data_IF_580441212950
#
_entry.id   IF_580441212950
#
_cell.length_a   1.000
_cell.length_b   1.000
_cell.length_c   1.000
_cell.angle_alpha   90.00
_cell.angle_beta   90.00
_cell.angle_gamma   90.00
#
_symmetry.space_group_name_H-M   'P 1'
#
loop_
_entity.id
_entity.type
_entity.pdbx_description
1 polymer ?
#
# COMPACT_ATOMS: atom_id res chain seq x y z
N UNK A 1 20.44 22.59 -11.01
CA UNK A 1 20.24 23.03 -9.72
C UNK A 1 20.94 22.32 -9.51
N UNK A 2 20.09 20.64 -9.23
CA UNK A 2 20.52 19.81 -8.30
C UNK A 2 21.54 18.48 -8.49
N UNK A 3 21.88 18.54 -9.86
CA UNK A 3 23.27 18.51 -10.29
C UNK A 3 24.68 19.11 -9.22
N UNK A 4 24.08 20.42 -9.52
CA UNK A 4 25.38 21.20 -8.55
C UNK A 4 25.09 20.79 -7.48
N UNK A 5 24.15 20.45 -6.70
CA UNK A 5 23.56 20.22 -5.04
C UNK A 5 24.42 18.77 -4.88
N UNK A 6 24.49 17.86 -6.11
CA UNK A 6 24.77 16.89 -5.62
C UNK A 6 26.75 16.95 -5.87
N UNK A 7 27.07 17.56 -6.99
CA UNK A 7 28.21 17.71 -7.12
C UNK A 7 29.11 18.56 -5.86
N UNK A 8 28.26 19.48 -5.21
CA UNK A 8 28.68 20.28 -3.85
C UNK A 8 28.88 19.06 -2.39
N UNK A 9 27.70 18.46 -2.06
CA UNK A 9 27.49 17.56 -1.13
C UNK A 9 28.82 16.29 -1.38
N UNK A 10 29.15 16.19 -2.66
CA UNK A 10 30.41 15.35 -3.06
C UNK A 10 31.43 15.70 -2.98
N UNK A 11 31.38 16.77 -3.18
CA UNK A 11 33.28 17.48 -2.51
C UNK A 11 33.10 17.42 -0.98
N UNK A 12 32.01 17.84 -0.27
CA UNK A 12 32.27 17.50 1.56
C UNK A 12 32.43 16.48 2.00
N UNK A 13 31.58 15.20 1.24
CA UNK A 13 32.32 13.82 1.88
C UNK A 13 33.54 13.15 1.10
N UNK A 14 33.98 14.31 0.13
CA UNK A 14 35.44 14.32 0.22
C UNK A 14 36.43 14.37 0.83
N UNK A 15 36.10 15.89 1.40
CA UNK A 15 36.81 16.92 2.63
C UNK A 15 36.57 16.20 4.07
N UNK A 16 35.36 15.22 4.42
CA UNK A 16 35.14 14.53 5.88
C UNK A 16 35.98 13.33 5.46
N UNK A 17 36.08 12.54 4.16
CA UNK A 17 37.56 11.75 4.17
C UNK A 17 38.32 11.53 4.54
N UNK A 18 39.10 12.91 3.85
CA UNK A 18 40.46 13.49 4.05
C UNK A 18 40.90 13.89 5.17
N UNK A 19 39.84 14.35 6.04
CA UNK A 19 39.73 14.61 7.69
C UNK A 19 39.84 13.32 9.03
N UNK A 20 38.79 12.42 8.12
CA UNK A 20 38.98 11.04 8.67
C UNK A 20 40.50 10.19 8.51
N UNK A 21 41.12 10.44 7.36
CA UNK A 21 42.45 9.60 6.87
C UNK A 21 43.49 10.51 8.07
N UNK A 22 43.20 11.75 8.07
CA UNK A 22 44.10 12.41 9.28
C UNK A 22 44.04 12.03 10.13
N UNK A 23 42.86 12.24 10.82
CA UNK A 23 42.83 11.86 12.39
C UNK A 23 43.12 10.18 12.35
N UNK A 24 43.21 9.15 11.22
CA UNK A 24 43.37 7.75 11.66
C UNK A 24 45.13 7.62 11.26
N UNK A 25 45.44 8.55 10.61
CA UNK A 25 46.93 8.67 10.71
C UNK A 25 47.25 9.06 12.25
N UNK A 26 47.11 10.67 13.08
CA UNK A 26 47.57 10.81 14.45
C UNK A 26 47.05 9.77 15.04
N UNK A 27 46.62 9.20 15.28
CA UNK A 27 45.78 7.93 16.25
C UNK A 27 47.03 6.84 15.45
N UNK A 28 47.25 6.28 14.84
CA UNK A 28 48.14 5.35 14.55
C UNK A 28 49.63 5.67 14.82
N UNK A 29 49.68 7.12 14.83
CA UNK A 29 51.47 7.86 15.42
C UNK A 29 51.19 7.43 17.00
N UNK A 30 49.74 7.90 17.72
CA UNK A 30 49.83 7.94 19.31
C UNK A 30 49.94 6.67 19.47
N UNK A 31 49.27 5.78 19.21
CA UNK A 31 49.50 4.07 19.08
C UNK A 31 50.82 3.88 19.44
N UNK A 32 51.44 4.29 17.77
CA UNK A 32 53.18 3.49 17.78
C UNK A 32 53.98 4.08 19.07
N UNK A 33 53.96 5.33 19.37
CA UNK A 33 54.52 6.27 21.01
C UNK A 33 54.07 5.44 22.09
N UNK A 34 52.73 5.28 22.09
CA UNK A 34 52.18 4.68 23.52
C UNK A 34 52.80 3.11 23.63
N UNK A 35 52.83 2.61 22.43
CA UNK A 35 53.36 1.26 22.29
C UNK A 35 55.38 1.31 22.97
N UNK A 36 55.84 2.21 22.19
CA UNK A 36 57.16 2.17 22.49
C UNK A 36 57.49 2.92 24.04
N UNK A 37 56.74 3.92 24.48
CA UNK A 37 57.00 4.13 25.74
C UNK A 37 55.97 3.25 27.01
N UNK A 38 55.31 2.56 27.01
CA UNK A 38 54.87 1.36 27.47
C UNK A 38 56.24 0.25 27.50
N UNK A 39 57.29 -0.07 26.67
CA UNK A 39 58.50 -0.68 26.88
C UNK A 39 59.74 -0.28 27.89
N UNK A 40 59.20 1.26 27.70
CA UNK A 40 60.40 2.21 28.34
C UNK A 40 59.95 2.27 29.76
N UNK A 41 58.16 2.75 30.00
CA UNK A 41 57.90 2.52 31.70
C UNK A 41 58.08 1.04 32.86
N UNK A 42 58.01 0.16 31.59
CA UNK A 42 58.30 -1.67 31.96
C UNK A 42 59.88 -1.75 32.66
N UNK A 43 60.68 -1.22 31.71
CA UNK A 43 62.09 -0.88 32.09
C UNK A 43 62.61 0.09 33.58
N UNK A 44 61.71 0.83 33.92
CA UNK A 44 61.79 2.22 34.63
C UNK A 44 62.37 3.41 33.49
N UNK A 45 62.30 3.51 32.55
CA UNK A 45 62.78 4.66 32.22
C UNK A 45 62.57 5.93 31.56
N UNK A 46 61.15 5.80 32.25
CA UNK A 46 60.09 6.92 32.15
C UNK A 46 59.33 6.78 33.41
N UNK A 47 58.88 8.03 33.80
CA UNK A 47 57.97 8.50 34.88
C UNK A 47 56.38 7.88 34.84
N UNK A 48 55.72 7.61 35.90
CA UNK A 48 54.42 7.25 35.80
C UNK A 48 53.61 8.75 34.92
N UNK A 49 53.58 9.85 35.34
CA UNK A 49 53.07 10.55 34.65
C UNK A 49 53.23 10.56 33.38
N UNK A 50 54.62 10.71 32.78
CA UNK A 50 54.70 10.37 31.32
C UNK A 50 53.91 9.47 30.76
N UNK A 51 53.72 8.21 31.06
CA UNK A 51 52.81 7.07 30.76
C UNK A 51 51.23 7.39 31.02
N UNK A 52 50.69 7.72 31.86
CA UNK A 52 49.42 8.77 31.62
C UNK A 52 49.52 9.77 30.78
N UNK A 53 49.94 10.21 30.96
CA UNK A 53 49.80 11.28 29.34
C UNK A 53 49.94 11.22 27.85
N UNK A 54 50.60 9.99 28.12
CA UNK A 54 50.35 9.40 26.15
C UNK A 54 49.33 8.43 26.17
N UNK A 55 48.66 7.95 27.38
CA UNK A 55 47.51 6.94 27.26
C UNK A 55 46.40 8.03 27.10
N UNK A 56 46.25 9.04 28.18
CA UNK A 56 45.24 10.09 27.41
C UNK A 56 45.74 10.76 26.10
N UNK A 57 47.01 10.84 25.14
CA UNK A 57 47.33 11.09 24.38
C UNK A 57 46.14 10.14 22.86
N UNK A 58 46.23 9.00 23.56
CA UNK A 58 45.48 7.51 22.43
C UNK A 58 43.74 8.29 22.53
N UNK A 59 43.33 8.30 24.26
CA UNK A 59 42.50 8.68 24.03
C UNK A 59 41.23 9.80 23.37
N UNK A 60 42.52 10.93 23.37
CA UNK A 60 41.87 12.01 22.68
C UNK A 60 42.19 11.73 20.88
N UNK A 61 42.56 11.05 20.82
CA UNK A 61 43.18 10.64 19.17
C UNK A 61 42.01 9.70 18.98
N UNK A 62 41.54 8.74 19.99
CA UNK A 62 40.52 7.80 19.28
C UNK A 62 39.05 8.37 19.26
N UNK A 63 39.24 9.53 20.30
CA UNK A 63 37.81 10.53 20.27
C UNK A 63 37.74 11.40 18.52
N UNK A 64 38.64 11.61 18.56
CA UNK A 64 39.20 12.24 17.46
C UNK A 64 38.78 12.12 16.15
N UNK A 65 39.55 10.69 15.77
CA UNK A 65 39.04 9.85 14.46
C UNK A 65 37.33 9.11 14.99
N UNK A 66 36.84 9.01 15.69
CA UNK A 66 35.10 8.62 15.90
C UNK A 66 34.72 10.12 15.84
N UNK A 67 34.76 11.00 16.05
CA UNK A 67 34.50 12.76 15.80
C UNK A 67 34.31 12.52 14.22
N UNK A 68 35.61 12.36 13.69
CA UNK A 68 35.68 12.54 12.23
C UNK A 68 34.83 11.22 11.13
N UNK A 69 34.46 10.08 11.68
CA UNK A 69 33.92 9.28 11.58
C UNK A 69 32.16 9.66 11.35
N UNK A 70 31.68 10.83 12.30
CA UNK A 70 29.98 10.96 12.65
C UNK A 70 30.24 12.37 11.52
N UNK A 71 31.19 12.71 11.54
CA UNK A 71 31.46 13.88 10.48
C UNK A 71 31.54 13.11 9.22
N UNK A 72 32.07 12.26 8.50
CA UNK A 72 31.77 11.88 7.10
C UNK A 72 30.69 11.23 6.93
N UNK A 73 29.75 10.53 8.25
CA UNK A 73 28.60 10.00 7.84
C UNK A 73 27.79 11.28 7.87
N UNK A 74 27.93 12.44 8.28
CA UNK A 74 26.71 13.57 8.14
C UNK A 74 26.83 13.88 6.76
N UNK A 75 28.43 14.40 6.30
CA UNK A 75 28.46 14.26 4.35
C UNK A 75 27.97 13.32 3.88
N UNK A 76 27.41 12.01 4.12
CA UNK A 76 27.52 11.38 2.94
C UNK A 76 25.57 11.25 3.59
N UNK A 77 25.47 11.34 4.39
CA UNK A 77 23.87 11.83 4.72
C UNK A 77 23.00 12.59 3.50
N UNK A 78 23.59 13.94 4.29
CA UNK A 78 23.68 15.05 2.91
C UNK A 78 23.93 14.67 1.25
N UNK A 79 24.73 14.02 0.90
CA UNK A 79 24.97 13.68 -0.40
C UNK A 79 23.57 12.33 -1.06
N UNK A 80 23.12 11.57 0.26
CA UNK A 80 22.40 11.05 -0.28
C UNK A 80 20.68 11.78 -0.39
N UNK A 81 20.54 12.22 0.35
CA UNK A 81 19.48 13.60 0.42
C UNK A 81 19.50 14.16 -1.11
N UNK A 82 20.56 14.58 -1.36
CA UNK A 82 20.70 15.25 -2.72
C UNK A 82 20.59 14.68 -3.84
N UNK A 83 20.72 12.88 -3.92
CA UNK A 83 20.36 11.89 -5.09
C UNK A 83 19.05 12.01 -4.61
N UNK A 84 18.39 11.74 -3.50
CA UNK A 84 16.72 11.68 -3.31
C UNK A 84 15.88 13.06 -4.18
N UNK A 85 16.61 13.87 -4.03
CA UNK A 85 15.98 15.20 -4.10
C UNK A 85 16.72 15.36 -5.91
N UNK A 86 16.95 14.89 -6.58
CA UNK A 86 17.45 14.61 -7.90
C UNK A 86 16.80 13.84 -8.42
N UNK A 87 15.90 12.73 -7.65
CA UNK A 87 15.38 11.18 -8.12
C UNK A 87 13.88 11.15 -8.23
N UNK A 88 13.08 12.83 -7.28
CA UNK A 88 12.07 13.22 -7.33
C UNK A 88 11.71 14.25 -8.37
N UNK A 89 12.45 14.30 -9.23
CA UNK A 89 12.59 15.35 -10.18
C UNK A 89 12.10 14.42 -11.40
N UNK A 90 12.31 13.09 -11.29
CA UNK A 90 11.94 12.39 -12.58
C UNK A 90 10.89 11.42 -12.02
N UNK A 91 9.81 11.22 -12.39
CA UNK A 91 8.01 10.77 -11.86
C UNK A 91 8.37 9.48 -12.76
N UNK A 92 8.48 8.31 -12.01
CA UNK A 92 8.04 7.29 -13.02
C UNK A 92 6.99 6.55 -12.92
N UNK A 93 6.47 5.44 -13.35
CA UNK A 93 5.23 4.53 -12.70
C UNK A 93 5.04 3.80 -11.94
N UNK A 94 4.52 3.71 -10.74
CA UNK A 94 4.99 2.79 -9.94
C UNK A 94 4.30 1.31 -10.18
N UNK A 95 3.90 1.28 -11.25
CA UNK A 95 3.05 -0.34 -12.26
C UNK A 95 3.13 -0.34 -13.60
N UNK A 96 2.83 -1.12 -13.88
CA UNK A 96 2.64 -1.39 -15.45
C UNK A 96 1.15 -1.31 -15.73
N UNK A 97 0.72 -0.31 -16.03
CA UNK A 97 -0.80 -0.39 -16.72
C UNK A 97 -1.21 0.57 -18.05
N UNK A 98 -1.93 1.24 -18.03
CA UNK A 98 -2.78 2.41 -18.74
C UNK A 98 -2.73 3.42 -17.97
N UNK A 99 -2.50 4.64 -19.01
CA UNK A 99 -2.81 5.60 -18.15
C UNK A 99 -4.58 6.48 -18.25
N UNK A 100 -4.76 5.87 -17.11
CA UNK A 100 -6.94 6.27 -16.80
C UNK A 100 -7.02 7.87 -17.22
N UNK A 101 -6.11 8.41 -16.40
CA UNK A 101 -6.70 10.35 -16.31
C UNK A 101 -5.27 10.94 -16.49
N UNK A 102 -5.35 11.84 -17.42
CA UNK A 102 -4.26 12.96 -17.50
C UNK A 102 -4.68 14.00 -16.98
N UNK A 103 -4.41 14.50 -16.01
CA UNK A 103 -4.53 15.70 -15.22
C UNK A 103 -3.68 17.10 -15.47
N UNK A 104 -2.63 17.28 -16.52
CA UNK A 104 -1.43 17.47 -16.54
C UNK A 104 -1.05 18.23 -18.16
N UNK A 105 -0.79 19.00 -18.17
CA UNK A 105 0.14 19.34 -19.75
C UNK A 105 1.42 19.43 -19.33
N UNK A 106 1.72 19.39 -20.50
CA UNK A 106 3.54 19.55 -21.11
C UNK A 106 3.59 21.26 -20.62
N UNK A 107 4.44 21.58 -19.43
CA UNK A 107 4.77 22.61 -19.87
C UNK A 107 4.20 23.35 -18.48
N UNK A 108 3.02 22.71 -17.85
CA UNK A 108 1.98 23.15 -16.47
C UNK A 108 3.29 22.99 -15.16
N UNK A 109 2.91 23.90 -14.35
CA UNK A 109 3.45 23.53 -12.68
C UNK A 109 3.05 22.54 -12.02
N UNK A 110 3.77 22.12 -11.88
CA UNK A 110 3.15 21.03 -10.61
C UNK A 110 4.07 21.79 -8.92
N UNK A 111 3.22 21.23 -8.52
CA UNK A 111 3.81 21.65 -7.17
C UNK A 111 3.88 20.19 -6.36
N UNK A 112 4.74 19.50 -5.37
CA UNK A 112 4.57 18.40 -4.74
C UNK A 112 6.00 19.21 -3.96
N UNK A 113 5.28 19.25 -2.83
CA UNK A 113 6.09 19.60 -1.46
C UNK A 113 5.67 18.52 -0.33
N UNK A 114 6.51 18.30 0.69
CA UNK A 114 6.76 17.73 2.08
C UNK A 114 5.01 18.16 2.95
N UNK A 115 4.93 19.53 2.38
CA UNK A 115 4.09 20.12 3.40
C UNK A 115 2.34 20.51 2.40
N UNK A 116 2.56 20.66 1.32
CA UNK A 116 1.24 20.81 0.79
C UNK A 116 0.75 19.60 -0.18
N UNK A 117 -0.63 19.25 -0.21
CA UNK A 117 -1.24 18.57 -0.89
C UNK A 117 -0.54 18.76 -2.38
N UNK A 118 0.25 17.29 -3.32
CA UNK A 118 0.82 17.49 -4.52
C UNK A 118 -0.15 17.75 -5.61
N UNK A 119 0.19 17.87 -6.73
CA UNK A 119 -1.27 18.05 -7.64
C UNK A 119 -0.97 16.32 -7.79
N UNK A 120 -2.11 15.83 -8.47
CA UNK A 120 -2.24 14.90 -9.04
C UNK A 120 -1.85 15.23 -10.65
N UNK A 121 -0.89 14.03 -11.14
CA UNK A 121 -0.59 13.91 -12.36
C UNK A 121 -1.56 13.65 -13.35
N UNK A 122 -1.51 12.07 -13.06
CA UNK A 122 -1.96 10.67 -13.93
C UNK A 122 -2.25 10.20 -13.25
N UNK A 123 -3.12 9.04 -13.78
CA UNK A 123 -3.56 7.68 -12.79
C UNK A 123 -3.17 6.52 -13.78
N UNK A 124 -2.91 5.68 -13.24
CA UNK A 124 -2.57 4.16 -13.98
C UNK A 124 -3.31 3.07 -13.28
N UNK A 125 -3.96 2.81 -13.95
CA UNK A 125 -4.24 1.46 -13.44
C UNK A 125 -4.25 0.16 -14.16
N UNK A 126 -4.48 -1.30 -13.59
CA UNK A 126 -4.01 -2.40 -14.66
C UNK A 126 -5.99 -2.81 -15.27
N UNK A 127 -5.80 -2.72 -16.35
CA UNK A 127 -7.30 -2.97 -16.87
C UNK A 127 -7.47 -4.65 -16.99
N UNK A 128 -6.63 -5.35 -17.11
CA UNK A 128 -6.65 -6.83 -16.92
C UNK A 128 -7.62 -7.37 -15.67
N UNK A 129 -7.75 -6.54 -14.27
CA UNK A 129 -8.50 -6.87 -13.83
C UNK A 129 -9.35 -5.95 -13.00
N UNK A 130 -10.37 -6.12 -13.25
CA UNK A 130 -11.79 -4.89 -13.07
C UNK A 130 -12.27 -5.33 -11.82
N UNK A 131 -12.56 -4.75 -10.88
CA UNK A 131 -13.69 -4.66 -9.70
C UNK A 131 -14.93 -3.33 -9.90
N UNK A 132 -15.73 -3.97 -9.59
CA UNK A 132 -16.95 -3.56 -9.23
C UNK A 132 -17.21 -3.34 -7.78
N UNK A 133 -17.50 -1.75 -7.70
CA UNK A 133 -18.03 -1.51 -5.99
C UNK A 133 -18.93 -1.43 -5.82
N UNK A 134 -19.39 -2.34 -4.56
CA UNK A 134 -21.37 -2.14 -4.72
C UNK A 134 -21.67 -1.52 -3.17
N UNK A 135 -22.50 -0.90 -2.80
CA UNK A 135 -22.65 -0.45 -1.51
C UNK A 135 -23.60 -1.12 -1.18
N UNK A 136 -23.57 -1.50 -0.39
CA UNK A 136 -24.75 -2.99 0.58
C UNK A 136 -25.45 -2.38 1.92
N UNK A 137 -26.52 -2.36 2.27
CA UNK A 137 -27.18 -2.14 3.20
C UNK A 137 -27.10 -3.03 4.54
N UNK A 138 -26.59 -2.60 5.80
CA UNK A 138 -26.63 -3.05 6.74
C UNK A 138 -27.43 -4.49 7.04
N UNK A 139 -28.70 -4.35 6.67
CA UNK A 139 -29.57 -6.10 6.75
C UNK A 139 -29.38 -7.11 5.71
N UNK A 140 -28.65 -6.78 4.91
CA UNK A 140 -28.10 -7.42 3.82
C UNK A 140 -26.62 -8.14 3.61
N UNK A 141 -25.96 -6.89 4.10
CA UNK A 141 -24.24 -7.22 4.19
C UNK A 141 -23.70 -8.68 5.21
N UNK A 142 -25.03 -8.36 6.06
CA UNK A 142 -24.99 -10.08 7.34
C UNK A 142 -25.11 -11.56 6.04
N UNK A 143 -25.57 -11.56 5.20
CA UNK A 143 -26.10 -12.69 4.39
C UNK A 143 -24.72 -12.80 3.41
N UNK A 144 -24.11 -11.99 2.62
CA UNK A 144 -22.78 -11.90 2.15
C UNK A 144 -21.45 -12.33 2.67
N UNK A 145 -20.93 -13.50 1.91
CA UNK A 145 -19.60 -13.79 2.59
C UNK A 145 -18.80 -14.64 0.98
N UNK A 146 -17.13 -14.02 1.39
CA UNK A 146 -16.52 -13.64 0.34
C UNK A 146 -16.53 -14.78 0.09
N UNK A 147 -16.12 -15.06 -1.48
CA UNK A 147 -16.32 -16.01 -2.42
C UNK A 147 -17.47 -16.06 -2.69
N UNK A 148 -18.72 -15.10 -2.38
CA UNK A 148 -20.27 -15.16 -3.26
C UNK A 148 -20.11 -15.31 -4.45
N UNK A 149 -21.13 -15.63 -5.55
CA UNK A 149 -20.96 -15.58 -6.96
C UNK A 149 -22.14 -14.32 -7.30
N UNK A 150 -21.39 -13.00 -7.67
CA UNK A 150 -22.40 -11.85 -8.28
C UNK A 150 -22.54 -12.29 -10.03
N UNK A 151 -23.86 -11.63 -10.47
CA UNK A 151 -24.18 -11.65 -11.83
C UNK A 151 -24.11 -9.88 -11.72
N UNK A 152 -23.36 -9.52 -12.51
CA UNK A 152 -23.06 -7.71 -12.90
C UNK A 152 -23.71 -7.66 -14.36
N UNK A 153 -24.57 -6.75 -14.13
CA UNK A 153 -25.06 -6.08 -15.41
C UNK A 153 -24.28 -4.58 -15.44
N UNK A 154 -23.54 -4.39 -16.53
CA UNK A 154 -22.91 -3.12 -16.98
C UNK A 154 -23.93 -2.22 -18.10
N UNK A 155 -23.68 -0.73 -17.62
CA UNK A 155 -25.30 -0.15 -18.11
C UNK A 155 -24.83 0.29 -19.64
N UNK A 156 -23.46 0.09 -19.83
CA UNK A 156 -23.12 0.13 -21.32
C UNK A 156 -23.09 -0.94 -22.49
N UNK A 157 -23.64 -2.13 -21.50
CA UNK A 157 -23.72 -3.23 -22.24
C UNK A 157 -24.99 -3.95 -21.97
N UNK A 158 -25.97 -3.82 -22.52
CA UNK A 158 -27.24 -3.67 -22.08
C UNK A 158 -27.68 -5.24 -22.97
N UNK A 159 -28.51 -6.37 -21.99
CA UNK A 159 -28.71 -7.54 -22.29
C UNK A 159 -27.62 -8.73 -21.93
N UNK A 160 -26.34 -7.93 -21.57
CA UNK A 160 -25.38 -8.61 -21.20
C UNK A 160 -24.86 -8.97 -19.44
N UNK A 161 -24.97 -10.46 -19.30
CA UNK A 161 -24.79 -10.79 -17.65
C UNK A 161 -22.84 -11.05 -17.73
N UNK A 162 -22.41 -10.80 -17.00
CA UNK A 162 -21.29 -10.66 -16.23
C UNK A 162 -21.31 -11.83 -14.95
N UNK A 163 -20.03 -12.36 -15.07
CA UNK A 163 -20.19 -13.33 -13.54
C UNK A 163 -18.81 -12.82 -12.88
N UNK A 164 -18.84 -11.88 -11.36
CA UNK A 164 -17.67 -11.74 -10.59
C UNK A 164 -18.22 -12.90 -9.41
N UNK A 165 -16.90 -12.53 -8.29
CA UNK A 165 -16.85 -13.41 -7.16
C UNK A 165 -16.62 -11.83 -6.13
N UNK A 166 -17.60 -11.78 -5.02
CA UNK A 166 -16.70 -11.33 -3.73
C UNK A 166 -15.34 -11.00 -3.62
N UNK A 167 -14.89 -10.58 -3.32
CA UNK A 167 -13.09 -10.24 -3.19
C UNK A 167 -12.83 -9.77 -1.51
N UNK A 168 -13.32 -9.00 -1.47
CA UNK A 168 -13.56 -8.15 -0.07
C UNK A 168 -14.89 -7.43 0.27
N UNK A 169 -15.57 -7.99 1.43
CA UNK A 169 -16.33 -6.66 2.58
C UNK A 169 -15.48 -5.90 3.16
N UNK A 170 -16.01 -4.51 3.15
CA UNK A 170 -15.22 -3.65 4.11
C UNK A 170 -15.94 -3.72 5.61
N UNK A 171 -14.70 -3.89 6.36
CA UNK A 171 -15.27 -3.98 7.97
C UNK A 171 -15.75 -2.92 8.81
N UNK A 172 -15.93 -1.62 7.42
CA UNK A 172 -16.18 -0.60 8.41
C UNK A 172 -17.33 -0.04 7.54
N UNK A 173 -18.54 1.04 7.76
CA UNK A 173 -19.08 1.47 7.43
C UNK A 173 -18.63 3.24 6.42
N UNK A 174 -19.07 3.19 5.81
CA UNK A 174 -18.71 4.64 4.77
C UNK A 174 -19.98 5.47 5.11
N UNK A 175 -19.23 6.07 6.52
CA UNK A 175 -20.36 7.61 7.06
C UNK A 175 -19.92 8.58 6.01
N UNK A 176 -21.04 9.06 5.52
CA UNK A 176 -20.98 10.46 4.32
C UNK A 176 -20.48 11.35 5.76
N UNK A 177 -19.63 11.98 5.44
CA UNK A 177 -19.47 13.40 6.16
C UNK A 177 -20.58 14.19 6.23
N UNK A 178 -21.32 14.57 7.41
CA UNK A 178 -22.17 15.55 7.95
C UNK A 178 -23.72 14.50 7.67
N UNK A 179 -23.79 13.32 7.86
CA UNK A 179 -24.59 11.93 8.32
C UNK A 179 -25.58 12.83 8.87
N UNK A 180 -27.11 12.72 8.87
CA UNK A 180 -28.01 12.82 9.74
C UNK A 180 -28.18 11.18 10.32
N UNK A 181 -28.57 11.75 11.31
CA UNK A 181 -28.64 10.26 12.23
C UNK A 181 -29.78 8.79 11.83
N UNK A 182 -30.50 9.38 10.82
CA UNK A 182 -31.79 8.38 10.14
C UNK A 182 -30.84 8.07 8.89
N UNK A 183 -29.78 8.06 8.66
CA UNK A 183 -29.02 8.05 7.23
C UNK A 183 -28.55 6.31 7.21
N UNK A 184 -28.87 5.78 6.31
CA UNK A 184 -29.14 4.44 5.89
C UNK A 184 -27.18 4.09 6.26
N UNK A 185 -26.60 2.97 6.83
CA UNK A 185 -25.56 2.31 7.14
C UNK A 185 -25.40 1.55 5.58
N UNK A 186 -24.28 2.05 4.29
CA UNK A 186 -23.84 1.20 3.68
C UNK A 186 -22.14 0.32 3.68
N UNK A 187 -22.46 -0.51 3.41
CA UNK A 187 -20.74 -1.37 3.53
C UNK A 187 -20.20 -1.53 1.88
N UNK A 188 -19.05 -0.90 1.76
CA UNK A 188 -18.48 -1.36 0.72
C UNK A 188 -17.71 -2.71 0.13
N UNK A 189 -18.32 -3.34 -0.93
CA UNK A 189 -17.77 -4.86 -1.12
C UNK A 189 -17.71 -4.61 -2.38
N UNK A 190 -16.40 -5.21 -2.91
CA UNK A 190 -15.71 -5.21 -3.80
C UNK A 190 -16.11 -6.56 -4.35
N UNK A 191 -16.64 -6.55 -5.49
CA UNK A 191 -16.40 -7.39 -6.61
C UNK A 191 -15.61 -7.93 -7.66
N UNK A 192 -15.02 -8.73 -7.99
CA UNK A 192 -13.83 -9.12 -8.92
C UNK A 192 -14.51 -9.73 -10.04
N UNK A 193 -14.13 -9.17 -11.23
CA UNK A 193 -15.05 -9.53 -12.51
C UNK A 193 -14.47 -11.14 -12.89
N UNK A 194 -15.18 -11.68 -13.90
CA UNK A 194 -14.22 -13.24 -14.00
C UNK A 194 -13.83 -12.77 -15.34
N UNK A 195 -12.75 -12.66 -15.47
CA UNK A 195 -12.27 -12.41 -17.17
C UNK A 195 -12.72 -13.48 -18.25
N UNK A 196 -13.15 -14.66 -18.07
CA UNK A 196 -13.83 -16.00 -18.88
C UNK A 196 -15.57 -15.16 -19.13
N UNK A 197 -15.83 -13.98 -18.19
CA UNK A 197 -17.26 -14.09 -18.76
C UNK A 197 -17.58 -12.96 -19.43
N UNK A 198 -16.08 -12.08 -19.83
CA UNK A 198 -16.43 -11.30 -20.90
C UNK A 198 -15.71 -11.37 -21.96
N UNK A 199 -15.12 -12.11 -22.08
CA UNK A 199 -13.91 -12.89 -23.63
C UNK A 199 -14.87 -12.34 -24.67
N UNK A 200 -16.31 -13.18 -24.66
CA UNK A 200 -17.43 -12.89 -26.03
C UNK A 200 -17.17 -11.36 -26.28
N UNK A 201 -17.01 -10.35 -25.63
CA UNK A 201 -16.96 -8.86 -26.45
C UNK A 201 -15.68 -8.51 -26.64
N UNK A 202 -14.55 -9.24 -26.75
CA UNK A 202 -12.96 -8.71 -27.38
C UNK A 202 -13.10 -8.89 -28.46
N UNK A 203 -13.68 -9.46 -29.64
CA UNK A 203 -13.59 -9.12 -31.16
C UNK A 203 -14.27 -7.88 -31.25
N UNK A 204 -15.29 -7.24 -30.62
CA UNK A 204 -15.56 -6.41 -31.11
C UNK A 204 -15.29 -5.00 -30.49
N UNK A 205 -14.99 -5.02 -29.25
CA UNK A 205 -14.66 -3.93 -28.45
C UNK A 205 -13.17 -4.20 -28.10
N UNK A 206 -12.04 -4.98 -27.92
CA UNK A 206 -11.19 -4.94 -27.84
C UNK A 206 -10.72 -5.65 -26.47
N UNK A 207 -9.45 -5.79 -26.15
CA UNK A 207 -8.78 -6.96 -25.05
C UNK A 207 -9.88 -6.33 -23.43
N UNK A 208 -9.99 -5.06 -23.37
CA UNK A 208 -10.10 -4.49 -22.28
C UNK A 208 -11.58 -3.62 -23.01
N UNK A 209 -12.85 -4.06 -22.54
CA UNK A 209 -14.38 -3.49 -23.29
C UNK A 209 -14.71 -2.63 -22.06
N UNK A 210 -14.43 -2.70 -21.04
CA UNK A 210 -14.75 -1.94 -19.39
C UNK A 210 -13.82 -0.54 -19.54
N UNK A 211 -14.23 0.27 -18.47
CA UNK A 211 -13.44 1.80 -18.38
C UNK A 211 -13.71 1.84 -17.19
N UNK A 212 -12.86 1.97 -16.19
CA UNK A 212 -13.03 2.53 -15.01
C UNK A 212 -14.31 3.99 -14.81
N UNK A 213 -15.21 3.88 -14.20
CA UNK A 213 -16.11 4.68 -13.93
C UNK A 213 -17.71 4.68 -14.32
N UNK A 214 -17.41 3.65 -15.10
CA UNK A 214 -18.89 3.02 -15.67
C UNK A 214 -19.71 2.17 -14.95
N UNK A 215 -21.04 2.42 -14.91
CA UNK A 215 -22.03 2.00 -13.62
C UNK A 215 -22.24 0.51 -14.23
N UNK A 216 -22.82 0.24 -13.21
CA UNK A 216 -22.96 -1.60 -13.00
C UNK A 216 -24.12 -1.56 -12.17
N UNK A 217 -24.97 -2.61 -12.07
CA UNK A 217 -25.76 -3.14 -11.47
C UNK A 217 -25.29 -4.45 -10.84
N UNK A 218 -25.46 -5.15 -9.57
CA UNK A 218 -25.10 -6.23 -9.40
C UNK A 218 -26.12 -6.97 -8.81
N UNK A 219 -25.83 -7.95 -9.04
CA UNK A 219 -27.11 -9.33 -7.86
C UNK A 219 -25.72 -10.05 -7.22
N UNK A 220 -26.00 -10.27 -6.03
CA UNK A 220 -24.89 -11.36 -5.35
C UNK A 220 -25.97 -12.49 -4.86
N UNK A 221 -25.35 -13.76 -5.19
CA UNK A 221 -26.29 -14.45 -4.94
C UNK A 221 -25.50 -15.33 -3.59
N UNK A 222 -26.58 -15.05 -2.93
CA UNK A 222 -25.73 -15.09 -1.15
C UNK A 222 -26.02 -17.09 -0.47
N UNK A 223 -27.29 -17.52 -1.30
CA UNK A 223 -27.73 -18.66 -1.11
C UNK A 223 -28.21 -19.63 -2.26
N UNK A 224 -27.89 -20.64 -2.35
CA UNK A 224 -28.05 -21.61 -3.09
C UNK A 224 -28.91 -22.67 -2.98
N UNK A 225 -30.56 -23.47 -2.90
CA UNK A 225 -30.97 -24.14 -2.64
C UNK A 225 -31.10 -25.15 -3.79
N UNK A 226 -30.91 -26.76 -3.52
CA UNK A 226 -30.87 -27.41 -4.90
C UNK A 226 -31.65 -28.16 -4.60
N UNK A 227 -32.29 -28.84 -5.64
CA UNK A 227 -33.36 -29.90 -5.59
C UNK A 227 -34.70 -29.01 -4.52
N UNK A 228 -34.77 -27.80 -4.53
CA UNK A 228 -36.08 -27.31 -3.76
C UNK A 228 -37.12 -27.22 -4.75
N UNK A 229 -38.63 -28.11 -3.84
CA UNK A 229 -39.48 -28.70 -4.52
C UNK A 229 -40.40 -26.49 -4.52
N UNK A 230 -40.63 -26.44 -5.72
CA UNK A 230 -41.15 -24.96 -5.52
C UNK A 230 -42.37 -24.92 -6.23
N UNK A 231 -43.27 -23.93 -5.01
CA UNK A 231 -44.76 -24.33 -5.45
C UNK A 231 -44.95 -22.36 -5.44
N UNK A 232 -45.88 -22.07 -6.87
CA UNK A 232 -46.25 -21.15 -7.06
C UNK A 232 -46.80 -20.66 -6.36
N UNK A 233 -46.36 -19.04 -5.77
CA UNK A 233 -47.13 -18.61 -4.64
C UNK A 233 -48.84 -18.54 -4.61
N UNK A 234 -48.92 -18.36 -6.17
CA UNK A 234 -50.60 -18.23 -5.66
C UNK A 234 -51.57 -19.50 -5.42
N UNK A 235 -50.66 -20.68 -5.65
CA UNK A 235 -51.16 -21.94 -5.22
C UNK A 235 -51.37 -22.04 -3.24
N UNK A 236 -50.25 -20.83 -2.86
CA UNK A 236 -50.75 -20.71 -0.85
C UNK A 236 -51.26 -20.05 -0.70
N UNK A 237 -52.94 -20.27 -1.09
CA UNK A 237 -54.03 -19.91 -0.13
C UNK A 237 -54.09 -20.16 1.68
N UNK A 238 -54.54 -19.41 2.25
CA UNK A 238 -54.79 -19.13 3.84
C UNK A 238 -55.91 -19.91 3.98
N UNK A 239 -56.72 -20.83 3.87
CA UNK A 239 -58.23 -21.10 4.36
C UNK A 239 -58.25 -21.34 5.64
N UNK A 240 -59.61 -20.55 6.08
CA UNK A 240 -60.09 -20.49 7.40
C UNK A 240 -60.68 -21.76 7.46
N UNK A 241 -60.42 -22.33 8.07
CA UNK A 241 -61.52 -24.09 8.01
C UNK A 241 -62.27 -23.69 9.20
N UNK A 242 -63.98 -22.89 8.81
CA UNK A 242 -65.20 -23.03 9.85
C UNK A 242 -65.54 -24.03 10.53
N UNK A 243 -65.11 -25.27 10.32
CA UNK A 243 -65.59 -26.38 10.78
C UNK A 243 -64.67 -27.22 12.04
N UNK A 244 -65.22 -27.32 12.98
CA UNK A 244 -64.53 -27.43 14.47
C UNK A 244 -63.86 -28.88 13.93
N UNK A 245 -63.61 -29.34 12.59
CA UNK A 245 -62.70 -30.62 13.18
C UNK A 245 -61.07 -30.51 12.85
N UNK A 246 -60.02 -30.78 14.03
CA UNK A 246 -58.85 -30.66 13.66
C UNK A 246 -58.57 -31.68 12.77
N UNK A 247 -58.27 -31.08 12.18
CA UNK A 247 -57.03 -32.35 10.84
C UNK A 247 -55.93 -32.33 11.29
N UNK A 248 -55.34 -33.31 12.00
CA UNK A 248 -53.73 -33.77 12.56
C UNK A 248 -53.62 -34.05 11.38
N UNK A 249 -52.00 -33.22 11.37
CA UNK A 249 -51.44 -33.61 10.65
C UNK A 249 -50.24 -34.18 10.90
N UNK A 250 -50.43 -35.67 10.62
CA UNK A 250 -48.96 -36.48 10.75
C UNK A 250 -48.05 -36.30 9.58
N UNK A 251 -46.82 -36.04 9.92
CA UNK A 251 -45.70 -35.69 9.51
C UNK A 251 -44.82 -37.37 8.46
N UNK A 252 -45.19 -37.44 7.62
CA UNK A 252 -44.47 -38.35 7.10
C UNK A 252 -42.84 -37.73 6.67
N UNK A 253 -42.08 -38.16 7.80
CA UNK A 253 -40.56 -38.61 7.29
C UNK A 253 -40.50 -39.50 6.68
N UNK A 254 -40.05 -39.07 5.22
CA UNK A 254 -39.69 -40.73 4.36
C UNK A 254 -37.91 -40.42 4.47
N UNK A 255 -38.03 -41.71 5.38
CA UNK A 255 -36.64 -42.20 5.71
C UNK A 255 -36.23 -42.94 3.70
N UNK A 256 -35.25 -42.48 3.36
CA UNK A 256 -34.55 -43.39 2.60
C UNK A 256 -33.16 -42.18 2.32
#
# INVERSE_FOLDING_TARGET
>A
LYESAITRARAAVNSAKAGLAQSSVALDEAKKLWARNKVLFEKGAISQQEYDAEQRAISVAELQEESAKYQLQSAEANLDEAYKNLKRTTIIAPIDGTVTQLDVELGERVVGTATMTGTEMLRIADLNTMEVLVEVNENDIVKITKGDTALIEVDAFLGNSFRGVVSEIANSAKLAMGASPDQVTNFEVKIRMINSSFASLEPNYGKNPFRPGMTATVEIITNKMRDALVVPIQAVTVRSDTSSNAVSYERVLSED
#
